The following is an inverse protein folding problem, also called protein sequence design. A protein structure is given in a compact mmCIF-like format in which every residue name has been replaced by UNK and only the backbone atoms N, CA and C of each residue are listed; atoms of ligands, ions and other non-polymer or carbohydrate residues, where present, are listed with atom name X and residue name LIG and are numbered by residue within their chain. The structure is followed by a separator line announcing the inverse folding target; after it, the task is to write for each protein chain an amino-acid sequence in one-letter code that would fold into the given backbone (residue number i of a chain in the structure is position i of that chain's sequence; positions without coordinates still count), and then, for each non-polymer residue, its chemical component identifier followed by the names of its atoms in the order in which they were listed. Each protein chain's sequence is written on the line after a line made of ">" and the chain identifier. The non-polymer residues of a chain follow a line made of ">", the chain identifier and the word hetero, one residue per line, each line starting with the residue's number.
data_IF_681788580171
#
_entry.id   IF_681788580171
#
_cell.length_a   1.000
_cell.length_b   1.000
_cell.length_c   1.000
_cell.angle_alpha   90.00
_cell.angle_beta   90.00
_cell.angle_gamma   90.00
#
_symmetry.space_group_name_H-M   'P 1'
#
loop_
_entity.id
_entity.type
_entity.pdbx_description
1 polymer ?
#
# COMPACT_ATOMS: atom_id res chain seq x y z
N UNK A 1 -31.46 7.79 -7.93
CA UNK A 1 -31.10 6.77 -7.40
C UNK A 1 -29.11 7.17 -7.21
N UNK A 2 -28.80 8.12 -6.43
CA UNK A 2 -27.37 9.35 -6.80
C UNK A 2 -27.25 9.46 -4.96
N UNK A 3 -27.45 8.67 -4.22
CA UNK A 3 -26.70 8.92 -2.66
C UNK A 3 -25.42 7.97 -2.76
N UNK A 4 -24.74 8.22 -3.90
CA UNK A 4 -23.86 7.20 -3.62
C UNK A 4 -22.42 8.38 -3.25
N UNK A 5 -21.50 8.13 -2.19
CA UNK A 5 -20.70 8.98 -1.47
C UNK A 5 -19.28 8.79 -2.63
N UNK A 6 -18.40 9.25 -2.33
CA UNK A 6 -17.08 9.11 -3.25
C UNK A 6 -16.94 7.22 -2.89
N UNK A 7 -15.96 6.76 -4.04
CA UNK A 7 -15.57 5.46 -3.88
C UNK A 7 -13.86 5.16 -3.14
N UNK A 8 -14.22 5.42 -1.95
CA UNK A 8 -13.00 5.68 -0.97
C UNK A 8 -12.56 4.34 -0.70
N UNK A 9 -11.77 3.70 -1.28
CA UNK A 9 -10.82 2.21 -1.15
C UNK A 9 -9.69 2.72 -0.28
N UNK A 10 -9.60 1.53 0.79
CA UNK A 10 -8.70 1.48 1.86
C UNK A 10 -7.34 1.55 1.42
N UNK A 11 -7.13 0.49 -0.06
CA UNK A 11 -5.99 0.54 -0.48
C UNK A 11 -5.10 1.84 -1.42
N UNK A 12 -6.37 2.68 -1.69
CA UNK A 12 -6.41 3.99 -2.33
C UNK A 12 -5.87 4.71 -1.25
N UNK A 13 -6.44 5.05 -0.05
CA UNK A 13 -6.50 6.21 0.72
C UNK A 13 -4.65 5.96 1.08
N UNK A 14 -4.19 4.35 1.90
CA UNK A 14 -2.85 4.25 2.25
C UNK A 14 -1.76 4.55 1.05
N UNK A 15 -2.24 4.30 0.31
CA UNK A 15 -1.27 4.50 -1.39
C UNK A 15 -0.92 5.97 -0.98
N UNK A 16 -2.32 6.87 -1.07
CA UNK A 16 -2.06 8.17 -1.23
C UNK A 16 -1.23 9.07 0.16
N UNK A 17 -1.34 8.22 1.25
CA UNK A 17 -0.68 8.75 2.04
C UNK A 17 1.10 8.24 2.42
N UNK A 18 1.35 6.97 1.77
CA UNK A 18 2.37 6.40 1.45
C UNK A 18 3.23 7.32 0.37
N UNK A 19 2.43 7.93 -0.31
CA UNK A 19 2.99 8.52 -1.36
C UNK A 19 3.71 10.16 -1.14
N UNK A 20 3.18 10.70 -0.18
CA UNK A 20 3.91 11.61 0.67
C UNK A 20 4.85 11.83 1.26
N UNK A 21 5.03 10.13 1.53
CA UNK A 21 6.90 10.17 2.68
C UNK A 21 7.94 10.11 1.64
N UNK A 22 8.66 10.49 2.25
CA UNK A 22 10.08 10.30 1.02
C UNK A 22 10.25 8.74 0.78
N UNK A 23 10.45 8.55 -0.44
CA UNK A 23 10.48 7.23 -0.90
C UNK A 23 11.92 6.62 -0.56
N UNK A 24 11.63 5.63 0.06
CA UNK A 24 12.88 5.16 0.54
C UNK A 24 14.22 4.65 -0.82
N UNK A 25 15.40 4.99 -0.58
CA UNK A 25 16.12 4.58 -1.95
C UNK A 25 16.64 3.17 -1.98
N UNK A 26 15.90 2.17 -1.38
CA UNK A 26 16.49 0.65 -1.08
C UNK A 26 15.17 -0.07 -2.33
N UNK A 27 15.85 -0.54 -3.44
CA UNK A 27 14.76 -1.50 -4.21
C UNK A 27 13.49 -2.30 -3.51
N UNK A 28 12.48 -2.63 -3.88
CA UNK A 28 12.07 -3.74 -3.22
C UNK A 28 11.42 -4.13 -4.73
N UNK A 29 11.19 -5.72 -4.39
CA UNK A 29 11.27 -6.37 -5.67
C UNK A 29 9.87 -7.75 -5.10
N UNK A 30 8.86 -7.70 -5.60
CA UNK A 30 7.57 -8.23 -5.19
C UNK A 30 8.61 -10.13 -5.02
N UNK A 31 7.64 -10.49 -3.71
CA UNK A 31 8.29 -11.57 -2.82
C UNK A 31 7.48 -12.79 -3.58
N UNK A 32 7.73 -13.77 -4.63
CA UNK A 32 7.45 -14.62 -5.06
C UNK A 32 8.36 -16.15 -4.39
N UNK A 33 6.84 -16.87 -3.86
CA UNK A 33 7.84 -17.55 -2.84
C UNK A 33 8.19 -19.09 -3.21
N UNK A 34 7.37 -19.38 -4.66
CA UNK A 34 7.70 -20.37 -5.47
C UNK A 34 9.04 -20.24 -5.89
N UNK A 35 10.33 -19.19 -6.31
CA UNK A 35 11.37 -18.74 -6.53
C UNK A 35 12.29 -18.23 -5.21
N UNK A 36 12.00 -17.79 -4.63
CA UNK A 36 12.49 -18.11 -3.14
C UNK A 36 13.85 -18.62 -3.05
N UNK A 37 13.91 -19.89 -2.78
CA UNK A 37 15.11 -20.35 -2.94
C UNK A 37 16.02 -19.99 -4.21
N UNK A 38 15.52 -20.08 -5.59
CA UNK A 38 16.37 -20.14 -6.62
C UNK A 38 16.88 -18.45 -6.49
N UNK A 39 15.60 -17.62 -6.14
CA UNK A 39 16.78 -15.64 -5.80
C UNK A 39 17.71 -15.94 -4.86
N UNK A 40 17.71 -16.70 -3.64
CA UNK A 40 18.80 -16.90 -2.48
C UNK A 40 20.00 -17.52 -3.56
N UNK A 41 20.13 -18.58 -4.09
CA UNK A 41 20.86 -18.87 -4.75
C UNK A 41 21.53 -18.56 -5.67
N UNK A 42 20.60 -17.66 -6.42
CA UNK A 42 21.50 -16.81 -7.43
C UNK A 42 22.24 -15.45 -6.84
N UNK A 43 21.76 -14.63 -5.73
CA UNK A 43 21.91 -13.82 -5.18
C UNK A 43 23.53 -14.26 -4.57
N UNK A 44 23.36 -15.38 -3.68
CA UNK A 44 24.86 -15.82 -2.95
C UNK A 44 25.99 -16.02 -3.76
N UNK A 45 25.85 -16.86 -5.22
CA UNK A 45 26.58 -17.11 -6.34
C UNK A 45 26.81 -15.89 -7.15
N UNK A 46 26.34 -14.73 -7.02
CA UNK A 46 26.75 -13.51 -7.94
C UNK A 46 27.63 -12.80 -6.49
N UNK A 47 27.01 -12.72 -5.41
CA UNK A 47 27.94 -12.12 -4.34
C UNK A 47 29.25 -12.82 -4.36
N UNK A 48 29.50 -14.00 -4.21
CA UNK A 48 30.74 -14.80 -3.98
C UNK A 48 31.87 -14.57 -5.43
N UNK A 49 31.13 -14.80 -6.42
CA UNK A 49 31.89 -14.12 -7.75
C UNK A 49 32.30 -12.79 -8.09
N UNK A 50 31.43 -11.97 -7.07
CA UNK A 50 31.73 -10.36 -7.20
C UNK A 50 33.13 -10.50 -6.10
N UNK A 51 32.97 -11.37 -4.93
CA UNK A 51 34.25 -11.20 -3.62
C UNK A 51 35.51 -12.37 -4.39
N UNK A 52 35.00 -13.32 -5.14
CA UNK A 52 36.47 -13.31 -5.95
C UNK A 52 37.69 -12.31 -7.03
N UNK A 53 36.08 -11.68 -7.61
CA UNK A 53 36.69 -10.43 -8.42
C UNK A 53 37.62 -9.61 -7.55
N UNK A 54 36.99 -9.43 -6.61
CA UNK A 54 37.71 -8.37 -5.67
C UNK A 54 38.90 -8.88 -4.74
N UNK A 55 39.25 -10.24 -5.37
CA UNK A 55 40.30 -10.72 -4.61
C UNK A 55 40.02 -10.87 -2.54
N UNK A 56 38.80 -10.82 -2.54
CA UNK A 56 38.36 -10.91 -0.70
C UNK A 56 37.94 -12.34 -0.55
N UNK A 57 38.33 -13.29 -1.11
CA UNK A 57 38.25 -14.92 -1.23
C UNK A 57 38.86 -15.71 -2.20
N UNK A 58 39.52 -17.13 -2.38
CA UNK A 58 39.96 -17.57 -3.04
C UNK A 58 38.91 -18.53 -4.26
N UNK A 59 38.98 -18.48 -5.76
CA UNK A 59 38.44 -19.35 -6.25
C UNK A 59 38.39 -20.53 -5.80
N UNK A 60 39.18 -21.25 -5.44
CA UNK A 60 39.53 -22.50 -4.52
C UNK A 60 38.85 -22.92 -3.51
N UNK A 61 37.96 -22.10 -3.28
CA UNK A 61 37.18 -21.85 -2.05
C UNK A 61 35.57 -22.27 -2.74
N UNK A 62 35.50 -22.02 -4.44
CA UNK A 62 34.18 -21.96 -4.01
C UNK A 62 33.31 -23.17 -4.13
N UNK A 63 34.02 -24.36 -5.00
CA UNK A 63 33.60 -25.47 -4.70
C UNK A 63 32.95 -25.97 -2.89
N UNK A 64 33.57 -25.55 -2.27
CA UNK A 64 33.61 -25.65 -0.53
C UNK A 64 32.48 -24.75 -0.47
N UNK A 65 32.13 -23.19 -0.62
CA UNK A 65 31.02 -22.37 -0.37
C UNK A 65 29.94 -23.11 -0.95
N UNK A 66 29.28 -23.69 -2.55
CA UNK A 66 28.32 -24.50 -3.00
C UNK A 66 28.14 -25.98 -2.42
N UNK A 67 28.70 -27.08 -2.09
CA UNK A 67 28.29 -28.06 -1.28
C UNK A 67 27.99 -27.15 0.03
N UNK A 68 28.33 -26.57 0.88
CA UNK A 68 27.99 -26.32 2.20
C UNK A 68 26.58 -25.11 2.14
N UNK A 69 25.91 -24.78 0.93
CA UNK A 69 25.01 -23.88 0.08
C UNK A 69 24.57 -25.27 0.65
N UNK A 70 24.52 -26.47 -0.67
CA UNK A 70 23.47 -27.32 -0.80
C UNK A 70 23.45 -27.99 0.54
N UNK A 71 24.32 -28.17 1.42
CA UNK A 71 23.82 -29.15 2.20
C UNK A 71 23.29 -28.11 3.37
N UNK A 72 23.60 -26.81 3.84
CA UNK A 72 22.28 -26.13 4.46
C UNK A 72 21.14 -25.92 3.57
N UNK A 73 20.47 -26.13 2.15
CA UNK A 73 19.01 -26.21 1.70
C UNK A 73 18.49 -27.34 2.29
N UNK A 74 18.84 -28.31 2.13
CA UNK A 74 18.64 -29.39 3.23
C UNK A 74 18.57 -29.92 4.58
N UNK A 75 19.57 -29.28 5.20
CA UNK A 75 19.58 -29.57 6.28
C UNK A 75 18.86 -29.84 7.53
N UNK A 76 18.72 -30.95 8.30
CA UNK A 76 17.71 -31.56 9.01
C UNK A 76 18.74 -31.68 9.97
N UNK A 77 17.73 -31.98 11.34
CA UNK A 77 18.24 -31.92 12.53
C UNK A 77 19.32 -33.06 12.63
N UNK A 78 19.11 -34.36 11.64
CA UNK A 78 19.71 -35.63 12.22
C UNK A 78 21.06 -34.93 10.91
N UNK A 79 21.36 -34.39 10.55
CA UNK A 79 21.92 -33.97 9.34
C UNK A 79 23.59 -33.76 9.57
N UNK A 80 24.78 -34.35 9.41
CA UNK A 80 26.13 -34.20 9.85
C UNK A 80 26.61 -32.86 9.51
N UNK A 81 27.23 -32.31 10.60
CA UNK A 81 28.04 -31.37 10.92
C UNK A 81 28.54 -30.63 9.24
N UNK A 82 28.47 -29.38 9.26
CA UNK A 82 28.95 -28.74 7.81
C UNK A 82 30.42 -28.61 8.29
N UNK A 83 31.57 -29.20 6.86
CA UNK A 83 32.93 -28.84 7.46
C UNK A 83 33.27 -27.87 6.90
N UNK A 84 34.47 -26.92 7.90
CA UNK A 84 34.67 -25.73 7.54
C UNK A 84 36.37 -26.17 7.85
N UNK A 85 36.90 -25.71 7.20
CA UNK A 85 38.90 -26.06 7.03
C UNK A 85 39.12 -24.27 7.74
N UNK A 86 40.15 -24.73 8.31
CA UNK A 86 40.33 -23.27 9.39
C UNK A 86 41.32 -22.19 8.36
N UNK A 87 41.00 -21.99 6.97
CA UNK A 87 41.47 -21.53 6.00
C UNK A 87 39.89 -20.27 5.69
N UNK A 88 38.98 -21.33 5.94
CA UNK A 88 37.60 -20.61 5.78
C UNK A 88 37.17 -19.56 7.10
N UNK A 89 38.04 -18.54 7.16
CA UNK A 89 37.71 -17.38 7.93
C UNK A 89 36.94 -16.43 7.33
N UNK A 90 36.43 -16.40 6.16
CA UNK A 90 35.95 -15.04 5.36
C UNK A 90 34.37 -15.10 5.57
N UNK A 91 33.56 -13.89 5.43
CA UNK A 91 32.34 -13.46 5.52
C UNK A 91 31.36 -14.64 5.40
N UNK A 92 31.90 -15.48 4.05
CA UNK A 92 30.81 -15.92 3.73
C UNK A 92 30.61 -17.49 4.76
N UNK A 93 32.02 -18.32 4.63
CA UNK A 93 32.22 -19.54 5.51
C UNK A 93 31.37 -18.88 7.39
N UNK A 94 31.35 -17.71 7.82
CA UNK A 94 30.95 -16.95 9.09
C UNK A 94 29.36 -16.87 8.99
N UNK A 95 29.13 -16.23 7.77
CA UNK A 95 27.38 -16.41 7.65
C UNK A 95 27.33 -17.91 7.54
N UNK A 96 27.48 -18.65 7.21
CA UNK A 96 27.11 -20.73 6.97
C UNK A 96 27.22 -21.28 8.28
N UNK A 97 28.28 -20.86 9.12
CA UNK A 97 27.97 -21.40 10.64
C UNK A 97 26.98 -20.94 10.77
N UNK A 98 26.73 -19.80 11.08
CA UNK A 98 25.68 -18.56 11.72
C UNK A 98 24.59 -19.41 10.94
N UNK A 99 24.37 -19.62 9.72
CA UNK A 99 22.71 -20.24 9.35
C UNK A 99 22.47 -21.60 9.79
N UNK A 100 23.73 -22.46 9.46
CA UNK A 100 23.57 -24.01 10.48
C UNK A 100 23.00 -23.93 11.75
N UNK A 101 23.57 -23.31 12.61
CA UNK A 101 22.96 -23.03 13.93
C UNK A 101 21.90 -22.72 14.02
N UNK A 102 21.43 -22.02 13.22
CA UNK A 102 20.45 -21.49 13.71
C UNK A 102 19.29 -22.42 12.87
N UNK A 103 19.45 -23.18 11.67
CA UNK A 103 18.32 -24.18 10.89
C UNK A 103 18.19 -25.78 11.83
N UNK A 104 19.55 -25.49 12.58
CA UNK A 104 19.36 -26.58 14.11
C UNK A 104 18.55 -26.48 15.11
N UNK A 105 18.06 -25.42 15.34
CA UNK A 105 16.99 -25.03 16.01
C UNK A 105 17.57 -24.12 17.50
N UNK A 106 16.44 -24.28 18.16
CA UNK A 106 16.73 -22.92 19.62
C UNK A 106 18.32 -23.14 20.37
N UNK A 107 18.12 -24.61 20.68
CA UNK A 107 19.53 -24.40 21.43
C UNK A 107 20.85 -23.96 21.37
N UNK A 108 20.87 -23.95 19.41
CA UNK A 108 21.99 -23.34 18.49
C UNK A 108 21.90 -22.17 18.46
N UNK A 109 20.85 -20.81 18.87
CA UNK A 109 20.61 -20.05 18.45
C UNK A 109 21.84 -19.01 19.53
N UNK A 110 22.06 -19.34 20.51
CA UNK A 110 23.30 -18.42 21.02
C UNK A 110 24.73 -18.35 19.84
N UNK A 111 24.72 -19.43 19.46
CA UNK A 111 25.80 -19.70 18.63
C UNK A 111 25.83 -19.44 17.53
N UNK A 112 24.35 -19.48 16.85
CA UNK A 112 24.16 -18.54 15.75
C UNK A 112 24.64 -17.35 15.75
N UNK A 113 23.95 -16.32 16.71
CA UNK A 113 23.97 -14.72 17.05
C UNK A 113 25.64 -14.47 17.75
N UNK A 114 26.50 -15.31 17.83
CA UNK A 114 28.04 -15.18 18.22
C UNK A 114 28.31 -15.04 16.85
N UNK A 115 28.64 -16.08 15.64
CA UNK A 115 28.88 -16.36 14.50
C UNK A 115 28.45 -15.27 13.42
N UNK A 116 27.34 -14.83 13.72
CA UNK A 116 27.22 -13.17 12.88
C UNK A 116 27.77 -11.94 13.39
N UNK A 117 27.69 -11.77 14.91
CA UNK A 117 28.17 -10.79 15.60
C UNK A 117 29.36 -10.69 15.01
N UNK A 118 30.41 -11.93 15.39
CA UNK A 118 31.82 -11.94 15.14
C UNK A 118 31.78 -11.76 13.39
N UNK A 119 31.04 -11.74 12.46
CA UNK A 119 31.22 -11.45 10.92
C UNK A 119 30.94 -10.04 11.22
N UNK A 120 29.68 -9.32 11.79
CA UNK A 120 30.21 -7.62 11.73
C UNK A 120 30.90 -7.13 12.09
N UNK A 121 31.70 -7.77 13.22
CA UNK A 121 32.68 -7.02 13.74
C UNK A 121 34.08 -7.11 13.19
N UNK A 122 34.25 -7.56 12.42
CA UNK A 122 35.21 -7.90 10.93
C UNK A 122 35.48 -6.51 10.06
N UNK A 123 36.95 -5.84 10.05
CA UNK A 123 36.89 -4.38 9.28
C UNK A 123 36.19 -4.46 7.85
N UNK A 124 35.41 -3.24 7.85
CA UNK A 124 34.31 -3.34 6.71
C UNK A 124 34.62 -3.95 5.49
N UNK A 125 35.99 -3.25 5.00
CA UNK A 125 36.21 -4.34 3.45
C UNK A 125 36.76 -5.74 3.51
N UNK A 126 36.16 -6.57 4.57
CA UNK A 126 36.47 -8.03 4.95
C UNK A 126 34.74 -8.56 5.03
N UNK A 127 33.77 -7.71 5.26
CA UNK A 127 32.59 -8.06 5.71
C UNK A 127 31.35 -7.54 4.35
N UNK A 128 31.85 -6.91 3.53
CA UNK A 128 30.75 -6.25 2.33
C UNK A 128 29.88 -6.51 1.94
N UNK A 129 30.00 -8.54 1.69
CA UNK A 129 28.62 -9.00 0.75
C UNK A 129 27.72 -9.97 2.04
N UNK A 130 27.87 -9.63 3.25
CA UNK A 130 27.13 -10.78 4.47
C UNK A 130 26.44 -9.76 5.29
N UNK A 131 27.21 -8.80 5.51
CA UNK A 131 26.94 -8.01 6.62
C UNK A 131 25.12 -7.80 7.06
N UNK A 132 24.52 -7.73 5.53
CA UNK A 132 23.17 -7.02 5.72
C UNK A 132 22.38 -8.00 5.86
N UNK A 133 22.75 -9.56 5.47
CA UNK A 133 21.84 -10.53 5.83
C UNK A 133 22.52 -11.13 6.87
N UNK A 134 23.89 -10.80 7.70
CA UNK A 134 23.64 -11.13 8.89
C UNK A 134 23.15 -10.28 10.56
N UNK A 135 22.86 -9.30 9.79
CA UNK A 135 22.25 -8.26 10.32
C UNK A 135 20.58 -8.40 10.54
N UNK A 136 20.22 -9.01 9.57
CA UNK A 136 18.88 -8.89 9.28
C UNK A 136 18.61 -10.80 9.65
N UNK A 137 19.58 -11.48 9.67
CA UNK A 137 18.97 -12.71 10.28
C UNK A 137 19.30 -12.46 11.97
N UNK A 138 20.07 -12.03 12.52
CA UNK A 138 20.11 -11.31 13.74
C UNK A 138 19.07 -10.91 13.86
N UNK A 139 17.89 -9.96 13.58
CA UNK A 139 16.69 -8.87 13.99
C UNK A 139 15.27 -10.49 13.68
N UNK A 140 16.08 -10.94 12.40
CA UNK A 140 14.85 -12.58 12.84
C UNK A 140 15.06 -13.44 14.15
N UNK A 141 16.49 -13.66 14.53
CA UNK A 141 16.79 -14.43 15.87
C UNK A 141 15.79 -13.86 16.75
N UNK A 142 16.30 -12.72 17.09
CA UNK A 142 15.68 -11.80 18.26
C UNK A 142 13.78 -11.61 18.21
N UNK A 143 13.29 -11.66 16.63
CA UNK A 143 12.13 -11.82 17.00
C UNK A 143 11.55 -13.66 17.24
N UNK A 144 11.73 -14.27 16.87
CA UNK A 144 11.80 -15.47 17.42
C UNK A 144 11.77 -15.99 18.82
N UNK A 145 12.77 -14.97 19.72
CA UNK A 145 12.63 -15.00 21.31
C UNK A 145 11.87 -13.81 21.50
N UNK A 146 10.81 -13.61 20.85
CA UNK A 146 9.94 -12.63 21.09
C UNK A 146 10.65 -11.04 21.56
N UNK A 147 12.01 -10.68 21.57
CA UNK A 147 12.97 -9.66 21.57
C UNK A 147 12.58 -8.27 21.09
N UNK A 148 11.88 -8.26 20.76
CA UNK A 148 11.17 -6.76 19.50
C UNK A 148 12.15 -5.70 19.96
N UNK A 149 12.55 -4.61 21.02
CA UNK A 149 12.97 -3.95 20.83
C UNK A 149 14.39 -4.04 20.18
N UNK A 150 14.91 -5.28 20.61
CA UNK A 150 16.11 -5.76 19.99
C UNK A 150 16.27 -6.12 18.43
N UNK A 151 14.93 -7.09 17.88
CA UNK A 151 14.88 -6.89 16.83
C UNK A 151 14.82 -5.89 15.98
N UNK A 152 14.21 -4.99 16.22
CA UNK A 152 13.79 -3.73 15.99
C UNK A 152 15.83 -2.85 15.45
N UNK A 153 15.78 -3.11 16.40
CA UNK A 153 17.86 -2.03 16.27
C UNK A 153 18.12 -3.05 15.39
N UNK A 154 18.28 -4.80 15.16
CA UNK A 154 19.15 -4.72 14.09
C UNK A 154 18.09 -4.77 12.38
N UNK A 155 16.96 -5.19 12.25
CA UNK A 155 16.24 -4.38 11.25
C UNK A 155 16.96 -2.78 10.84
N UNK A 156 16.90 -1.96 11.55
CA UNK A 156 17.34 -0.98 11.31
C UNK A 156 18.95 -0.40 10.65
N UNK A 157 19.57 -2.01 11.66
CA UNK A 157 20.66 -2.03 11.15
C UNK A 157 21.05 -2.52 10.02
N UNK A 158 20.42 -3.17 9.48
CA UNK A 158 20.10 -3.77 8.21
C UNK A 158 20.05 -2.83 7.09
N UNK A 159 19.56 -1.81 6.99
CA UNK A 159 19.22 -0.83 6.13
C UNK A 159 20.77 0.54 6.25
N UNK A 160 21.26 0.96 7.77
CA UNK A 160 22.34 1.69 8.06
C UNK A 160 23.75 0.57 7.06
N UNK A 161 23.48 -1.02 7.05
CA UNK A 161 24.55 -1.37 6.50
C UNK A 161 24.50 -1.08 5.05
N UNK A 162 23.51 -1.41 4.54
CA UNK A 162 23.51 -1.55 2.78
C UNK A 162 23.55 0.24 2.73
N UNK A 163 23.16 0.96 3.64
CA UNK A 163 23.68 2.92 2.95
C UNK A 163 25.06 3.19 3.23
N UNK A 164 25.75 2.20 4.14
CA UNK A 164 26.99 2.60 4.24
C UNK A 164 28.12 1.48 3.46
N UNK A 165 27.56 0.77 1.86
CA UNK A 165 28.22 0.33 0.60
C UNK A 165 28.36 -1.09 1.19
N UNK A 166 27.58 -2.02 2.26
CA UNK A 166 27.31 -3.19 1.70
C UNK A 166 26.47 -3.28 1.20
N UNK A 167 26.68 -4.71 0.07
CA UNK A 167 26.02 -4.88 -0.97
C UNK A 167 24.72 -5.63 -0.25
N UNK A 168 23.49 -5.62 -0.72
CA UNK A 168 22.13 -6.17 -0.31
C UNK A 168 21.57 -6.76 -1.64
N UNK A 169 21.83 -7.55 -2.24
CA UNK A 169 21.60 -8.51 -3.51
C UNK A 169 20.03 -9.24 -2.99
N UNK A 170 19.65 -9.46 -1.74
CA UNK A 170 18.53 -9.59 -1.78
C UNK A 170 17.31 -9.02 -1.62
N UNK A 171 17.81 -7.49 -1.59
CA UNK A 171 16.84 -6.28 -0.99
C UNK A 171 16.60 -6.39 0.14
N UNK A 172 17.40 -6.51 1.30
CA UNK A 172 16.93 -7.01 3.09
C UNK A 172 16.87 -5.76 3.49
N UNK A 173 17.40 -4.72 3.03
CA UNK A 173 17.01 -3.39 3.81
C UNK A 173 15.36 -2.51 3.17
N UNK A 174 15.45 -3.21 2.22
CA UNK A 174 13.34 -2.43 2.15
C UNK A 174 12.95 -3.80 3.20
N UNK A 175 12.78 -4.72 3.06
CA UNK A 175 12.55 -6.00 3.58
C UNK A 175 12.31 -5.64 4.86
N UNK A 176 13.41 -5.69 5.35
CA UNK A 176 13.37 -4.94 7.01
C UNK A 176 12.40 -3.85 8.04
N UNK A 177 11.73 -3.18 6.68
CA UNK A 177 10.64 -2.35 7.19
C UNK A 177 9.60 -2.57 7.90
N UNK A 178 9.02 -4.07 6.98
CA UNK A 178 8.49 -4.53 7.60
C UNK A 178 8.22 -5.53 8.79
N UNK A 179 9.47 -6.22 9.12
CA UNK A 179 9.63 -6.96 9.88
C UNK A 179 9.86 -5.60 11.80
N UNK A 180 10.97 -4.41 11.36
CA UNK A 180 10.41 -3.77 12.29
C UNK A 180 9.24 -2.92 12.31
N UNK A 181 8.23 -2.71 11.48
CA UNK A 181 6.81 -2.16 12.27
C UNK A 181 6.05 -3.30 12.70
N UNK A 182 6.67 -4.73 12.39
CA UNK A 182 5.78 -5.35 13.57
C UNK A 182 6.27 -5.47 14.78
N UNK A 183 7.68 -5.61 15.06
CA UNK A 183 8.23 -5.78 16.46
C UNK A 183 7.92 -4.27 16.80
N UNK A 184 7.63 -3.34 16.93
CA UNK A 184 7.21 -1.57 17.28
C UNK A 184 6.03 -2.12 17.50
N UNK A 185 5.15 -2.68 16.73
CA UNK A 185 3.79 -2.89 17.23
C UNK A 185 3.92 -3.94 18.33
N UNK A 186 3.92 -5.07 18.52
CA UNK A 186 4.37 -5.68 19.72
C UNK A 186 4.84 -5.10 20.95
N UNK A 187 5.73 -4.46 20.55
CA UNK A 187 5.84 -3.38 21.66
C UNK A 187 5.28 -2.55 21.91
N UNK A 188 4.40 -2.18 21.71
CA UNK A 188 3.27 -1.16 21.76
C UNK A 188 3.40 0.41 20.99
N UNK A 189 4.45 0.56 20.32
CA UNK A 189 4.66 1.87 19.66
C UNK A 189 4.20 1.36 18.02
N UNK A 190 2.58 1.63 18.69
CA UNK A 190 1.61 1.26 17.23
C UNK A 190 2.15 2.97 15.89
N UNK A 191 1.97 3.91 16.78
CA UNK A 191 2.58 4.59 15.79
C UNK A 191 3.85 4.92 14.91
N UNK A 192 4.83 4.10 15.59
CA UNK A 192 6.18 4.10 14.89
C UNK A 192 5.76 3.24 13.70
N UNK A 193 5.28 2.06 14.03
CA UNK A 193 4.58 1.01 13.45
C UNK A 193 4.10 1.50 11.65
N UNK A 194 2.85 2.05 12.34
CA UNK A 194 2.28 2.64 11.58
C UNK A 194 3.21 3.19 9.80
N UNK A 195 4.36 4.37 10.64
CA UNK A 195 5.10 4.86 9.38
C UNK A 195 5.85 3.84 8.75
N UNK A 196 6.30 2.76 9.59
CA UNK A 196 7.39 2.04 8.74
C UNK A 196 6.25 1.08 7.49
N UNK A 197 5.19 0.78 8.57
CA UNK A 197 4.12 0.15 7.11
C UNK A 197 4.08 1.08 5.76
N UNK A 198 4.17 2.37 5.96
CA UNK A 198 4.03 3.28 5.22
C UNK A 198 4.93 3.49 4.68
N UNK A 199 6.15 3.72 4.85
CA UNK A 199 7.81 3.51 4.50
C UNK A 199 7.84 2.27 3.30
N UNK A 200 7.19 0.74 4.09
CA UNK A 200 7.37 0.13 3.28
C UNK A 200 6.60 0.12 2.03
N UNK A 201 5.21 0.38 2.08
CA UNK A 201 4.26 0.75 1.15
C UNK A 201 5.53 1.90 0.11
N UNK A 202 5.54 2.40 0.16
CA UNK A 202 6.30 3.78 -0.51
C UNK A 202 7.68 3.16 -1.59
N UNK A 203 8.00 1.78 -0.96
CA UNK A 203 9.15 0.93 -1.40
C UNK A 203 8.01 0.08 -2.71
N UNK A 204 7.02 -0.09 -2.52
CA UNK A 204 6.29 -0.55 -3.51
C UNK A 204 5.71 -1.78 -3.04
N UNK A 205 6.18 -2.10 -2.08
CA UNK A 205 5.61 -3.74 -1.10
C UNK A 205 4.15 -3.54 -0.79
N UNK A 206 3.24 -4.11 -1.29
CA UNK A 206 2.10 -3.96 -1.08
C UNK A 206 1.73 -4.48 -0.37
N UNK A 207 1.99 -6.09 0.24
CA UNK A 207 2.07 -6.49 1.50
C UNK A 207 1.59 -5.62 2.84
N UNK A 208 2.11 -4.08 2.99
CA UNK A 208 1.70 -3.28 3.84
C UNK A 208 0.20 -3.02 4.00
N UNK A 209 0.04 -3.34 2.50
CA UNK A 209 -1.49 -2.47 2.52
C UNK A 209 -2.68 -3.55 3.73
N UNK A 210 -2.53 -4.43 3.74
CA UNK A 210 -2.65 -5.68 4.49
C UNK A 210 -2.63 -5.45 6.10
N UNK A 211 -1.28 -4.94 6.38
CA UNK A 211 -0.61 -4.66 7.46
C UNK A 211 -0.95 -3.83 8.44
N UNK A 212 -1.47 -2.60 7.78
CA UNK A 212 -1.55 -1.31 8.06
C UNK A 212 -3.40 -1.21 8.57
N UNK A 213 -4.01 -2.30 8.15
CA UNK A 213 -5.10 -2.31 8.30
C UNK A 213 -5.22 -3.31 9.21
N UNK A 214 -4.35 -4.33 9.55
CA UNK A 214 -4.14 -5.36 10.79
C UNK A 214 -4.59 -4.72 12.00
N UNK A 215 -3.12 -3.52 11.89
CA UNK A 215 -2.84 -2.50 13.31
C UNK A 215 -3.52 -1.71 14.33
N UNK A 216 -4.67 -1.14 13.01
CA UNK A 216 -5.54 -0.38 13.35
C UNK A 216 -6.65 -1.28 13.58
N UNK A 217 -6.68 -2.51 13.68
CA UNK A 217 -8.05 -3.50 14.12
C UNK A 217 -7.46 -4.21 15.61
N UNK A 218 -6.27 -4.29 15.91
CA UNK A 218 -5.43 -4.77 16.75
C UNK A 218 -4.21 -3.54 17.86
N UNK A 219 -4.77 -2.57 18.42
CA UNK A 219 -3.61 -1.60 18.02
C UNK A 219 -2.38 -1.82 19.12
N UNK A 220 -3.39 -2.87 20.17
CA UNK A 220 -2.05 -2.95 21.40
C UNK A 220 -1.90 -4.34 21.60
N UNK A 221 -1.73 -5.18 20.30
CA UNK A 221 -1.44 -6.50 20.17
C UNK A 221 -2.27 -7.04 20.62
N UNK A 222 -2.61 -7.23 22.44
CA UNK A 222 -3.85 -8.19 23.24
C UNK A 222 -5.32 -7.24 22.80
N UNK A 223 -6.35 -8.59 23.07
CA UNK A 223 -7.49 -7.51 22.33
C UNK A 223 -8.43 -6.86 23.90
N UNK A 224 -7.58 -5.74 24.48
CA UNK A 224 -8.55 -5.18 24.76
C UNK A 224 -9.37 -4.10 24.03
N UNK A 225 -10.60 -3.61 24.16
CA UNK A 225 -11.21 -2.49 23.69
C UNK A 225 -10.81 -1.36 24.27
N UNK A 226 -10.59 -0.72 22.62
CA UNK A 226 -9.42 0.78 23.08
C UNK A 226 -10.45 1.86 23.76
N UNK A 227 -9.98 2.66 25.08
CA UNK A 227 -9.97 3.52 25.49
C UNK A 227 -10.11 5.24 25.08
N UNK A 228 -11.01 6.05 25.73
CA UNK A 228 -11.15 6.85 25.10
C UNK A 228 -9.48 7.69 24.92
N UNK A 229 -9.14 7.40 25.98
CA UNK A 229 -7.73 8.14 25.87
C UNK A 229 -6.77 7.72 24.64
N UNK A 230 -7.03 6.56 24.45
CA UNK A 230 -6.08 6.00 23.30
C UNK A 230 -6.29 6.58 22.00
N UNK A 231 -7.78 7.04 22.19
CA UNK A 231 -7.89 7.46 20.73
C UNK A 231 -8.31 8.92 20.30
N UNK A 232 -7.69 9.58 21.39
CA UNK A 232 -7.44 10.93 21.67
C UNK A 232 -6.52 10.80 21.21
N UNK A 233 -5.01 9.99 21.66
CA UNK A 233 -4.06 10.13 21.44
C UNK A 233 -3.67 9.83 19.76
N UNK A 234 -4.33 8.89 19.42
CA UNK A 234 -4.17 8.27 17.50
C UNK A 234 -5.02 9.53 16.65
N UNK A 235 -6.20 10.76 17.71
CA UNK A 235 -6.41 11.62 16.86
C UNK A 235 -5.42 12.96 16.42
N UNK A 236 -4.35 12.74 17.46
CA UNK A 236 -3.46 14.25 17.75
C UNK A 236 -2.33 13.53 16.65
N UNK A 237 -1.82 12.08 16.96
CA UNK A 237 -0.83 11.29 15.75
C UNK A 237 -1.33 11.60 14.57
N UNK A 238 -0.70 12.64 13.46
CA UNK A 238 -1.44 12.70 12.20
C UNK A 238 -1.37 11.59 11.00
N UNK A 239 -0.43 10.54 11.25
CA UNK A 239 -0.66 9.63 10.63
C UNK A 239 -1.52 8.34 11.05
N UNK A 240 -1.44 8.21 12.08
CA UNK A 240 -2.54 7.49 13.12
C UNK A 240 -4.07 7.98 12.64
N UNK A 241 -4.37 8.76 13.04
CA UNK A 241 -5.35 9.76 12.66
C UNK A 241 -5.92 9.81 11.03
N UNK A 242 -4.94 10.07 10.08
CA UNK A 242 -5.39 9.70 8.37
C UNK A 242 -5.74 8.08 8.24
N UNK A 243 -4.68 7.41 8.83
CA UNK A 243 -5.45 5.79 8.56
C UNK A 243 -6.84 5.57 9.35
N UNK A 244 -7.01 5.79 10.26
CA UNK A 244 -8.16 5.73 11.22
C UNK A 244 -9.45 6.60 10.24
N UNK A 245 -9.49 7.58 9.95
CA UNK A 245 -10.10 8.68 8.93
C UNK A 245 -10.27 8.05 7.68
N UNK A 246 -9.28 6.82 6.86
CA UNK A 246 -9.60 6.37 6.35
C UNK A 246 -10.06 4.92 6.05
N UNK A 247 -9.91 4.71 7.05
CA UNK A 247 -10.20 3.44 7.60
C UNK A 247 -11.43 3.16 7.75
N UNK A 248 -12.55 4.64 8.32
CA UNK A 248 -13.53 4.53 8.65
C UNK A 248 -14.71 4.44 6.78
N UNK A 249 -13.75 5.90 6.37
CA UNK A 249 -14.27 6.31 5.26
C UNK A 249 -14.39 4.98 4.55
N UNK A 250 -13.60 4.30 3.93
CA UNK A 250 -13.55 3.06 3.14
C UNK A 250 -14.98 2.07 3.72
N UNK A 251 -14.79 1.77 4.76
CA UNK A 251 -15.89 0.95 5.42
C UNK A 251 -17.53 1.10 5.20
N UNK A 252 -18.13 2.91 4.47
CA UNK A 252 -19.29 3.07 4.57
C UNK A 252 -19.36 3.12 3.06
N UNK A 253 -18.43 2.59 1.97
CA UNK A 253 -18.88 2.50 0.26
C UNK A 253 -19.89 1.89 0.16
N UNK A 254 -21.16 2.80 0.01
CA UNK A 254 -22.30 2.03 -0.43
C UNK A 254 -22.49 0.35 -1.42
N UNK A 255 -21.50 0.39 -2.31
CA UNK A 255 -21.42 -1.01 -3.13
C UNK A 255 -19.97 -2.13 -2.49
N UNK A 256 -20.82 -3.18 -1.67
CA UNK A 256 -20.19 -4.42 -1.90
C UNK A 256 -18.51 -4.78 -0.48
N UNK A 257 -19.36 -5.55 -0.19
CA UNK A 257 -18.36 -6.54 0.78
C UNK A 257 -16.99 -6.29 1.53
N UNK A 258 -16.25 -4.64 2.44
CA UNK A 258 -16.36 -4.42 3.20
C UNK A 258 -16.53 -4.05 4.47
N UNK A 259 -17.46 -5.09 4.84
CA UNK A 259 -18.42 -4.73 6.12
C UNK A 259 -17.47 -5.42 6.87
N UNK A 260 -16.11 -4.94 7.62
CA UNK A 260 -15.49 -5.10 8.22
C UNK A 260 -15.75 -4.76 9.74
N UNK A 261 -15.88 -4.96 10.40
CA UNK A 261 -15.98 -4.44 11.59
C UNK A 261 -15.42 -2.78 12.23
N UNK A 262 -15.95 -2.07 11.94
CA UNK A 262 -15.15 -0.42 11.86
C UNK A 262 -14.83 0.10 13.02
N UNK A 263 -13.52 0.40 13.20
CA UNK A 263 -12.81 1.07 14.04
C UNK A 263 -13.57 2.33 14.33
N UNK A 264 -14.23 2.21 15.34
CA UNK A 264 -15.40 3.11 15.96
C UNK A 264 -16.51 3.42 15.15
N UNK A 265 -17.18 4.10 15.67
CA UNK A 265 -18.22 5.08 14.72
C UNK A 265 -18.30 6.63 14.16
N UNK A 266 -18.47 6.30 12.73
CA UNK A 266 -18.25 8.08 12.50
C UNK A 266 -18.53 9.15 13.39
N UNK A 267 -19.54 9.04 14.27
CA UNK A 267 -20.30 10.20 15.85
C UNK A 267 -18.78 10.42 16.54
N UNK A 268 -18.41 9.00 17.15
CA UNK A 268 -17.35 8.85 17.84
C UNK A 268 -15.93 9.61 17.61
N UNK A 269 -15.91 9.72 16.16
CA UNK A 269 -14.25 9.47 15.68
C UNK A 269 -14.70 11.05 15.50
N UNK A 270 -15.41 11.57 14.68
CA UNK A 270 -15.52 13.25 14.70
C UNK A 270 -15.56 13.84 15.95
N UNK A 271 -15.95 13.53 16.82
CA UNK A 271 -16.13 14.16 18.34
C UNK A 271 -14.64 13.99 19.40
N UNK A 272 -14.32 12.96 18.53
CA UNK A 272 -12.51 12.83 19.50
C UNK A 272 -11.95 13.96 18.41
N UNK A 273 -11.65 13.46 17.42
CA UNK A 273 -10.99 14.94 16.76
C UNK A 273 -11.40 16.71 16.72
N UNK A 274 -12.55 16.70 16.57
CA UNK A 274 -12.74 17.95 17.60
C UNK A 274 -12.08 18.25 19.14
N UNK A 275 -12.36 17.20 19.76
CA UNK A 275 -12.22 17.45 20.96
C UNK A 275 -10.26 17.62 21.43
N UNK A 276 -9.32 16.83 20.11
CA UNK A 276 -7.76 17.23 20.41
C UNK A 276 -7.82 18.46 19.52
N UNK A 277 -8.55 19.55 19.20
CA UNK A 277 -8.53 20.87 18.68
C UNK A 277 -7.17 21.02 18.18
N UNK A 278 -7.22 20.50 17.06
CA UNK A 278 -6.27 20.08 16.12
C UNK A 278 -5.44 21.71 15.20
N UNK A 279 -4.42 21.82 15.21
CA UNK A 279 -3.98 23.36 14.31
C UNK A 279 -4.20 23.20 12.84
N UNK A 280 -3.63 21.80 12.64
CA UNK A 280 -3.46 21.51 11.19
C UNK A 280 -4.03 19.93 10.86
N UNK A 281 -4.50 19.92 10.05
CA UNK A 281 -5.84 19.02 9.90
C UNK A 281 -5.40 18.76 8.23
N UNK A 282 -4.09 17.69 8.20
CA UNK A 282 -3.95 16.98 6.37
C UNK A 282 -5.19 16.26 5.87
N UNK A 283 -5.59 15.78 6.50
CA UNK A 283 -7.22 14.77 6.33
C UNK A 283 -8.74 15.91 6.22
N UNK A 284 -8.37 16.49 6.24
CA UNK A 284 -9.77 17.94 6.29
C UNK A 284 -10.96 17.65 5.33
N UNK A 285 -10.38 17.51 4.31
CA UNK A 285 -11.33 16.82 3.31
C UNK A 285 -12.09 15.56 3.88
N UNK A 286 -11.31 14.36 3.92
CA UNK A 286 -11.65 12.96 4.61
C UNK A 286 -12.60 13.38 5.57
N UNK A 287 -12.14 14.14 6.78
CA UNK A 287 -13.24 14.27 7.98
C UNK A 287 -14.66 14.99 7.14
N UNK A 288 -14.60 15.97 6.46
CA UNK A 288 -15.64 16.56 6.20
C UNK A 288 -16.63 15.59 5.10
N UNK A 289 -15.87 14.60 4.40
CA UNK A 289 -16.41 13.33 3.87
C UNK A 289 -17.55 12.29 4.83
N UNK A 290 -16.68 12.11 6.01
CA UNK A 290 -17.16 11.38 7.26
C UNK A 290 -18.61 11.96 7.67
N UNK A 291 -18.42 13.53 8.06
CA UNK A 291 -19.24 14.35 8.67
C UNK A 291 -20.89 14.55 7.90
N UNK A 292 -20.12 14.52 6.28
CA UNK A 292 -21.33 14.49 5.21
C UNK A 292 -21.84 13.38 5.45
N UNK A 293 -21.49 12.05 4.75
CA UNK A 293 -21.79 10.98 5.73
C UNK A 293 -23.07 10.23 6.54
N UNK A 294 -22.71 11.18 7.55
CA UNK A 294 -23.20 11.02 8.97
C UNK A 294 -24.34 12.34 8.94
N UNK A 295 -24.68 12.74 7.87
CA UNK A 295 -25.35 14.14 7.37
C UNK A 295 -25.64 15.10 8.05
N UNK A 296 -24.25 15.25 9.10
CA UNK A 296 -23.77 16.67 9.11
C UNK A 296 -23.26 17.85 8.47
N UNK A 297 -23.73 17.85 7.79
CA UNK A 297 -23.42 18.91 6.31
C UNK A 297 -22.68 20.54 6.77
N UNK A 298 -23.02 20.77 7.95
CA UNK A 298 -22.71 21.85 8.84
C UNK A 298 -21.05 21.99 8.54
N UNK A 299 -21.01 20.46 9.53
CA UNK A 299 -19.49 20.16 9.82
C UNK A 299 -18.51 20.09 8.86
N UNK A 300 -19.15 19.28 7.83
CA UNK A 300 -18.88 18.88 6.39
C UNK A 300 -18.06 20.41 5.94
N UNK A 301 -18.70 21.35 5.70
CA UNK A 301 -18.45 22.72 5.24
C UNK A 301 -17.59 22.91 6.32
N UNK A 302 -17.47 23.15 7.45
CA UNK A 302 -16.36 23.45 8.67
C UNK A 302 -14.99 23.06 8.10
N UNK A 303 -15.38 21.63 8.67
CA UNK A 303 -13.93 20.89 7.75
C UNK A 303 -13.23 20.97 6.41
N UNK A 304 -14.15 21.01 5.30
CA UNK A 304 -13.37 21.91 4.27
C UNK A 304 -13.02 23.34 4.50
N UNK A 305 -12.97 23.86 5.19
CA UNK A 305 -12.01 25.53 5.60
C UNK A 305 -11.13 25.13 6.61
N UNK A 306 -10.94 24.05 6.78
CA UNK A 306 -9.43 23.67 7.44
C UNK A 306 -8.58 23.21 6.50
N UNK A 307 -9.06 22.63 5.04
CA UNK A 307 -8.31 22.06 4.23
C UNK A 307 -7.21 22.92 3.68
N UNK A 308 -5.83 23.02 3.93
CA UNK A 308 -4.82 23.74 3.38
C UNK A 308 -4.65 23.53 1.89
N UNK A 309 -4.60 22.02 1.21
CA UNK A 309 -4.73 22.53 -0.24
C UNK A 309 -5.81 21.52 -0.69
N UNK A 310 -6.45 22.52 -1.79
CA UNK A 310 -7.61 21.82 -2.70
C UNK A 310 -7.34 20.30 -3.54
N UNK A 311 -7.46 19.23 -3.04
CA UNK A 311 -7.87 17.64 -3.16
C UNK A 311 -9.06 17.34 -4.19
N UNK A 312 -9.18 16.30 -4.66
CA UNK A 312 -10.31 15.79 -5.33
C UNK A 312 -11.72 15.96 -4.54
N UNK A 313 -10.90 14.88 -3.46
CA UNK A 313 -11.88 14.43 -2.69
C UNK A 313 -12.48 15.96 -2.25
N UNK A 314 -11.82 17.09 -1.64
CA UNK A 314 -12.13 18.42 -1.23
C UNK A 314 -13.21 19.26 -2.14
N UNK A 315 -13.11 18.92 -3.55
CA UNK A 315 -13.63 19.47 -4.77
C UNK A 315 -14.75 18.73 -5.16
N UNK A 316 -14.58 17.57 -4.87
CA UNK A 316 -15.67 16.54 -4.52
C UNK A 316 -16.86 17.04 -3.63
N UNK A 317 -16.43 16.69 -2.52
CA UNK A 317 -17.36 17.32 -1.40
C UNK A 317 -18.20 18.59 -1.48
N UNK A 318 -17.24 19.69 -1.96
CA UNK A 318 -17.86 21.06 -1.84
C UNK A 318 -18.76 20.89 -3.09
N UNK A 319 -18.58 20.29 -4.19
CA UNK A 319 -19.55 19.67 -5.65
C UNK A 319 -21.07 19.51 -4.66
N UNK A 320 -20.94 18.37 -3.94
CA UNK A 320 -21.73 17.72 -2.89
C UNK A 320 -22.31 18.54 -2.62
N UNK A 321 -21.64 19.81 -1.67
CA UNK A 321 -22.52 20.76 -0.54
C UNK A 321 -23.53 21.94 -1.52
N UNK A 322 -23.03 22.22 -2.75
CA UNK A 322 -23.30 23.26 -3.65
C UNK A 322 -24.46 22.24 -4.21
N UNK A 323 -24.44 21.66 -4.22
CA UNK A 323 -26.12 21.11 -5.61
C UNK A 323 -26.99 20.79 -4.24
N UNK A 324 -26.44 20.21 -3.05
CA UNK A 324 -27.59 20.61 -2.02
C UNK A 324 -28.43 22.02 -1.78
N UNK A 325 -27.45 23.22 -1.87
CA UNK A 325 -27.59 24.21 -1.83
C UNK A 325 -28.78 25.08 -3.57
N UNK A 326 -28.86 23.85 -4.18
CA UNK A 326 -29.06 24.30 -5.76
C UNK A 326 -28.66 24.55 -6.53
N UNK A 327 -27.13 25.33 -6.00
CA UNK A 327 -25.71 25.89 -6.65
C UNK A 327 -25.31 25.02 -7.72
N UNK A 328 -26.10 24.58 -8.53
CA UNK A 328 -25.81 23.16 -9.74
C UNK A 328 -24.46 23.70 -10.66
N UNK A 329 -24.48 25.17 -11.06
CA UNK A 329 -23.68 25.56 -11.91
C UNK A 329 -21.89 25.16 -11.22
N UNK A 330 -22.01 25.86 -9.98
CA UNK A 330 -20.87 25.73 -9.46
C UNK A 330 -20.23 24.15 -9.04
N UNK A 331 -21.25 23.58 -8.42
CA UNK A 331 -21.26 22.39 -8.19
C UNK A 331 -21.05 21.41 -9.27
N UNK A 332 -20.76 21.80 -10.26
CA UNK A 332 -20.34 21.27 -12.36
C UNK A 332 -18.71 21.69 -11.75
N UNK A 333 -19.13 22.80 -12.05
CA UNK A 333 -16.99 23.47 -11.77
C UNK A 333 -16.50 22.54 -10.86
N UNK A 334 -16.92 22.81 -9.76
CA UNK A 334 -16.11 21.85 -8.99
C UNK A 334 -15.83 20.19 -8.64
N UNK A 335 -16.73 19.20 -9.32
CA UNK A 335 -16.92 18.14 -9.78
C UNK A 335 -15.79 18.06 -11.31
N UNK A 336 -15.93 18.86 -12.23
CA UNK A 336 -14.67 19.26 -13.11
C UNK A 336 -13.30 19.16 -12.49
N UNK A 337 -13.34 20.05 -11.79
CA UNK A 337 -11.99 19.90 -10.85
C UNK A 337 -11.20 19.14 -10.03
N UNK A 338 -12.21 17.73 -9.89
CA UNK A 338 -12.32 16.55 -8.76
C UNK A 338 -12.09 15.49 -9.97
N UNK A 339 -12.57 15.47 -11.27
CA UNK A 339 -12.02 14.91 -12.32
C UNK A 339 -10.93 14.86 -12.70
N UNK A 340 -10.42 16.49 -12.87
CA UNK A 340 -9.45 16.29 -13.49
C UNK A 340 -8.17 16.07 -12.50
N UNK A 341 -8.16 16.43 -11.43
CA UNK A 341 -7.08 15.73 -10.38
C UNK A 341 -6.93 14.20 -10.00
N UNK A 342 -8.39 13.42 -10.60
CA UNK A 342 -8.46 12.09 -10.92
C UNK A 342 -7.84 11.53 -11.64
N UNK A 343 -7.99 12.27 -13.31
CA UNK A 343 -7.17 11.89 -14.35
C UNK A 343 -5.72 11.91 -13.85
N UNK A 344 -5.44 13.06 -13.42
CA UNK A 344 -3.74 13.57 -13.80
C UNK A 344 -3.18 12.50 -12.35
N UNK A 345 -3.69 11.53 -11.40
CA UNK A 345 -3.03 11.46 -10.78
C UNK A 345 -2.69 9.86 -11.18
N UNK A 346 -1.32 9.76 -10.31
CA UNK A 346 -0.50 8.30 -11.11
C UNK A 346 -1.26 7.11 -10.65
N UNK A 347 -2.05 6.58 -11.93
CA UNK A 347 -2.59 5.15 -11.72
C UNK A 347 -1.70 4.48 -10.68
N UNK A 348 -2.70 4.30 -9.57
CA UNK A 348 -2.85 3.61 -8.45
C UNK A 348 -2.88 2.04 -8.96
N UNK A 349 -1.97 1.29 -9.22
CA UNK A 349 -2.35 0.06 -9.68
C UNK A 349 -3.00 -0.82 -8.44
N UNK A 350 -4.37 -0.85 -8.71
CA UNK A 350 -5.52 -1.61 -7.43
C UNK A 350 -4.93 -3.41 -7.42
N UNK A 351 -4.16 -3.25 -7.05
CA UNK A 351 -4.00 -4.75 -7.32
C UNK A 351 -4.97 -5.66 -6.60
N UNK A 352 -5.40 -5.32 -5.74
CA UNK A 352 -6.44 -6.38 -5.29
C UNK A 352 -7.59 -5.85 -5.49
N UNK A 353 -7.98 -4.91 -6.35
CA UNK A 353 -9.96 -4.76 -6.97
C UNK A 353 -9.87 -5.41 -7.80
N UNK A 354 -11.59 -5.54 -7.76
CA UNK A 354 -12.40 -6.60 -8.64
C UNK A 354 -12.20 -5.88 -9.78
N UNK A 355 -12.13 -6.17 -11.09
CA UNK A 355 -12.53 -5.63 -12.15
C UNK A 355 -13.66 -4.54 -12.43
N UNK A 356 -14.81 -5.12 -11.48
CA UNK A 356 -16.05 -4.59 -11.62
C UNK A 356 -16.21 -3.23 -10.79
N UNK A 357 -15.01 -3.01 -9.93
CA UNK A 357 -15.45 -1.59 -8.83
C UNK A 357 -15.58 -0.36 -9.73
N UNK A 358 -15.98 0.18 -9.37
CA UNK A 358 -16.33 2.08 -9.54
C UNK A 358 -15.41 2.95 -9.48
N UNK A 359 -14.19 2.95 -10.06
CA UNK A 359 -13.26 3.86 -9.91
C UNK A 359 -13.88 5.29 -9.44
N UNK A 360 -12.96 5.99 -8.10
CA UNK A 360 -13.64 7.69 -8.17
C UNK A 360 -13.40 8.66 -9.29
N UNK A 361 -12.93 8.45 -10.30
CA UNK A 361 -12.48 8.96 -11.19
C UNK A 361 -14.60 8.71 -11.97
N UNK A 362 -14.91 7.34 -12.05
CA UNK A 362 -15.84 7.54 -12.89
C UNK A 362 -16.88 7.45 -12.08
N UNK A 363 -17.12 7.76 -10.65
CA UNK A 363 -17.58 8.31 -9.70
C UNK A 363 -18.21 9.26 -9.82
N UNK A 364 -16.99 10.56 -10.08
CA UNK A 364 -17.33 11.38 -9.92
C UNK A 364 -17.54 12.30 -11.54
N UNK A 365 -17.46 11.58 -12.17
CA UNK A 365 -18.11 11.81 -14.15
C UNK A 365 -19.51 11.40 -13.53
N UNK A 366 -20.03 10.36 -13.12
CA UNK A 366 -21.19 10.05 -12.85
C UNK A 366 -22.50 11.20 -12.17
N UNK A 367 -20.96 11.79 -11.40
CA UNK A 367 -22.30 12.52 -10.28
C UNK A 367 -22.31 13.85 -11.23
N UNK A 368 -21.45 14.01 -12.23
CA UNK A 368 -21.48 15.15 -13.16
C UNK A 368 -22.47 15.01 -14.07
N UNK A 369 -22.81 14.08 -14.53
CA UNK A 369 -23.86 13.27 -15.40
C UNK A 369 -25.08 14.26 -14.84
N UNK A 370 -24.82 13.22 -13.68
CA UNK A 370 -26.35 13.62 -12.43
C UNK A 370 -26.74 14.84 -12.25
N UNK A 371 -25.86 15.89 -12.76
CA UNK A 371 -25.77 17.65 -12.61
C UNK A 371 -26.19 18.02 -13.46
N UNK A 372 -25.63 17.34 -14.88
CA UNK A 372 -26.60 17.85 -16.41
C UNK A 372 -27.58 17.37 -16.36
N UNK A 373 -28.03 16.43 -15.73
CA UNK A 373 -29.80 15.92 -15.69
C UNK A 373 -29.96 16.76 -15.15
N UNK A 374 -30.31 17.10 -13.62
CA UNK A 374 -30.67 18.03 -12.49
C UNK A 374 -30.55 19.36 -13.31
N UNK A 375 -29.96 20.38 -14.44
CA UNK A 375 -30.15 20.80 -15.14
C UNK A 375 -31.23 21.08 -16.56
N UNK A 376 -31.24 20.11 -16.74
CA UNK A 376 -32.12 20.19 -17.91
C UNK A 376 -31.45 19.92 -19.04
N UNK A 377 -30.34 19.39 -19.25
CA UNK A 377 -29.23 19.35 -20.22
C UNK A 377 -29.24 17.64 -20.41
N UNK A 378 -30.36 17.47 -20.57
CA UNK A 378 -30.79 15.90 -20.92
C UNK A 378 -30.00 14.91 -22.03
N UNK A 379 -29.18 15.79 -22.81
CA UNK A 379 -28.41 15.02 -24.46
C UNK A 379 -26.85 15.26 -24.05
N UNK A 380 -26.67 16.15 -23.00
CA UNK A 380 -25.72 16.03 -22.45
C UNK A 380 -24.93 15.18 -21.26
N UNK A 381 -26.17 14.92 -20.23
CA UNK A 381 -26.57 13.98 -19.30
C UNK A 381 -26.46 12.65 -19.96
N UNK A 382 -26.79 12.07 -20.82
CA UNK A 382 -26.86 11.07 -21.52
C UNK A 382 -25.33 10.60 -21.96
N UNK A 383 -24.32 11.66 -22.19
CA UNK A 383 -23.51 11.24 -22.88
C UNK A 383 -22.70 11.09 -21.81
N UNK A 384 -22.20 12.10 -20.64
CA UNK A 384 -21.60 11.90 -19.94
C UNK A 384 -21.77 10.42 -18.94
N UNK A 385 -23.33 10.08 -18.74
CA UNK A 385 -23.64 8.56 -17.94
C UNK A 385 -22.89 7.70 -18.62
N UNK A 386 -22.83 7.32 -20.18
CA UNK A 386 -22.13 6.57 -21.12
C UNK A 386 -20.64 6.42 -20.49
N UNK A 387 -19.68 8.10 -20.65
CA UNK A 387 -19.00 7.99 -20.64
C UNK A 387 -18.19 7.42 -19.15
N UNK A 388 -19.17 7.97 -18.28
CA UNK A 388 -19.16 6.99 -17.12
C UNK A 388 -18.83 5.27 -17.01
N UNK A 389 -19.78 4.63 -17.87
CA UNK A 389 -19.80 3.56 -17.81
C UNK A 389 -21.08 3.02 -16.95
N UNK A 390 -21.78 4.42 -16.85
CA UNK A 390 -22.79 4.25 -16.29
C UNK A 390 -24.63 3.88 -16.98
N UNK A 391 -24.17 2.70 -17.37
CA UNK A 391 -25.38 2.21 -18.61
C UNK A 391 -26.65 2.12 -18.16
N UNK A 392 -27.14 1.94 -16.82
CA UNK A 392 -28.55 1.76 -16.37
C UNK A 392 -29.36 3.69 -16.21
N UNK A 393 -28.44 4.24 -15.82
CA UNK A 393 -28.41 5.73 -15.75
C UNK A 393 -28.89 6.58 -17.01
N UNK A 394 -27.85 5.79 -17.96
CA UNK A 394 -28.08 6.03 -19.59
C UNK A 394 -29.31 5.77 -20.39
N UNK A 395 -29.60 4.26 -20.14
CA UNK A 395 -30.79 3.67 -20.28
C UNK A 395 -31.92 4.57 -19.89
N UNK A 396 -31.84 4.89 -18.56
CA UNK A 396 -32.85 5.79 -18.03
C UNK A 396 -32.91 7.07 -18.70
N UNK A 397 -31.78 7.60 -19.20
CA UNK A 397 -32.31 9.35 -19.83
C UNK A 397 -32.72 8.94 -20.84
N UNK A 398 -32.28 7.89 -22.00
CA UNK A 398 -32.52 7.64 -23.22
C UNK A 398 -34.01 7.26 -23.46
N UNK A 399 -34.58 6.32 -22.54
CA UNK A 399 -35.59 5.57 -22.83
C UNK A 399 -36.64 6.52 -21.64
N UNK A 400 -36.97 7.57 -21.05
CA UNK A 400 -37.53 8.34 -19.92
C UNK A 400 -37.80 10.00 -20.07
N UNK A 401 -36.61 10.26 -20.63
CA UNK A 401 -36.19 11.62 -20.49
C UNK A 401 -36.38 12.38 -21.92
N UNK A 402 -35.64 11.67 -22.55
CA UNK A 402 -35.19 11.75 -24.71
C UNK A 402 -36.75 12.03 -25.07
N UNK A 403 -37.02 12.74 -25.80
CA UNK A 403 -37.98 12.71 -27.09
C UNK A 403 -37.13 11.93 -27.96
N UNK A 404 -38.05 10.43 -28.85
CA UNK A 404 -37.59 10.09 -30.10
C UNK A 404 -36.79 10.79 -30.86
N UNK A 405 -36.86 11.91 -31.47
CA UNK A 405 -36.56 12.61 -31.84
C UNK A 405 -34.74 13.54 -31.66
N UNK A 406 -34.94 13.53 -30.51
CA UNK A 406 -33.67 13.89 -29.63
C UNK A 406 -32.86 12.88 -29.64
N UNK A 407 -33.15 11.21 -29.15
CA UNK A 407 -32.57 10.16 -29.43
C UNK A 407 -31.88 9.60 -30.58
N UNK A 408 -32.99 10.21 -31.53
CA UNK A 408 -32.65 9.93 -32.73
C UNK A 408 -31.30 10.50 -33.34
N UNK A 409 -31.18 11.61 -33.33
CA UNK A 409 -30.63 13.10 -33.74
C UNK A 409 -29.00 12.45 -32.99
N UNK A 410 -29.31 12.27 -32.02
CA UNK A 410 -27.92 11.53 -30.84
C UNK A 410 -27.03 10.43 -31.05
N UNK A 411 -28.20 9.46 -31.82
CA UNK A 411 -27.34 8.61 -32.59
C UNK A 411 -26.87 8.54 -33.57
N UNK A 412 -27.64 9.30 -34.52
CA UNK A 412 -27.39 10.09 -35.94
C UNK A 412 -25.72 10.72 -35.99
N UNK A 413 -25.99 11.30 -34.68
CA UNK A 413 -24.61 12.39 -34.74
C UNK A 413 -23.13 11.37 -33.76
N UNK A 414 -23.93 10.20 -32.83
CA UNK A 414 -22.66 10.03 -32.02
C UNK A 414 -21.81 8.25 -32.90
N UNK A 415 -23.09 7.39 -33.52
CA UNK A 415 -23.03 6.27 -33.91
C UNK A 415 -22.57 6.22 -35.33
N UNK A 416 -23.28 6.55 -36.25
CA UNK A 416 -23.17 6.61 -37.59
C UNK A 416 -21.89 6.68 -37.62
N UNK A 417 -20.59 6.66 -37.68
CA UNK A 417 -19.05 6.40 -37.98
C UNK A 417 -18.55 5.06 -37.39
N UNK A 418 -19.26 4.65 -36.22
CA UNK A 418 -18.74 3.29 -35.85
C UNK A 418 -19.52 2.03 -36.78
N UNK A 419 -20.19 2.07 -37.09
CA UNK A 419 -21.34 1.05 -38.41
C UNK A 419 -20.64 0.93 -39.64
N UNK A 420 -19.97 2.32 -40.12
CA UNK A 420 -19.55 2.17 -41.48
C UNK A 420 -18.21 1.76 -41.01
N UNK A 421 -17.22 1.51 -40.34
CA UNK A 421 -16.13 0.93 -40.27
C UNK A 421 -16.02 -0.55 -39.74
N UNK A 422 -17.39 -0.88 -39.25
CA UNK A 422 -17.63 -2.33 -38.76
C UNK A 422 -18.10 -3.14 -40.27
N UNK A 423 -18.36 -2.25 -41.00
CA UNK A 423 -18.81 -2.83 -42.21
C UNK A 423 -18.09 -3.16 -43.73
N UNK A 424 -16.83 -1.95 -43.31
CA UNK A 424 -16.12 -2.29 -44.43
C UNK A 424 -14.70 -3.76 -44.41
N UNK A 425 -14.93 -4.09 -43.00
CA UNK A 425 -14.21 -5.25 -42.55
C UNK A 425 -14.65 -6.51 -42.61
N UNK A 426 -16.24 -6.46 -43.17
CA UNK A 426 -16.87 -7.89 -43.30
C UNK A 426 -16.41 -8.36 -45.02
N UNK A 427 -16.15 -9.78 -44.59
CA UNK A 427 -15.70 -10.37 -46.05
C UNK A 427 -16.92 -10.16 -46.65
N UNK A 428 -17.31 -9.75 -47.82
CA UNK A 428 -18.64 -10.35 -48.87
C UNK A 428 -18.57 -11.99 -48.92
N UNK A 429 -19.59 -11.84 -48.13
CA UNK A 429 -20.10 -13.12 -48.55
C UNK A 429 -20.92 -13.20 -49.90
N UNK A 430 -19.78 -14.13 -50.55
CA UNK A 430 -20.28 -14.71 -52.33
C UNK A 430 -21.35 -15.97 -51.56
N UNK A 431 -22.13 -15.77 -52.40
CA UNK A 431 -23.78 -16.55 -52.22
C UNK A 431 -24.45 -16.03 -53.68
N UNK A 432 -24.60 -17.22 -54.62
CA UNK A 432 -24.75 -18.83 -54.19
C UNK A 432 -24.16 -19.26 -55.76
#
# INVERSE_FOLDING_TARGET
>A
MLAATPEFYWEMEVRQIAAERPRPIWPWTAYDSSKATARLQLADEMDYQAAIKKGSVSADGQARHLERREQLSSLSPSSPALVFSPSDADEFAMYQRGAEDFKRGNKRWSAAEKHWTSLLALPHNQRTFRSTWAAYMLGRLKLLQAEFPQAAQWFQKTRELADTGCIDSLHLAADSLGWEAHCRWKGGELSQAARLYLDQLACGDDTAVTSLRQILRNPNSETTVPTNQHWMDTAKDSVLRRLTTASILSSYSPLWMDRGETVGSIHQWLTIVRQAKLQQVEDAAQLGWLAYTAGDYEAATQWLQLNATPSAASHWLKAKLLRREGRLDQAAEHLSQAIHLLDGAPALTLTSLNPDMTLPGDAARADLAALHLERAEFVGALTAFLEAGKNQDAAYVAERILTPNELRAYVDDHFTQAEAEKSADAPESVAP
#
